data_IF_515573627856
#
_entry.id   IF_515573627856
#
_cell.length_a   1.000
_cell.length_b   1.000
_cell.length_c   1.000
_cell.angle_alpha   90.00
_cell.angle_beta   90.00
_cell.angle_gamma   90.00
#
_symmetry.space_group_name_H-M   'P 1'
#
loop_
_entity.id
_entity.type
_entity.pdbx_description
1 polymer ?
#
# COMPACT_ATOMS: atom_id res chain seq x y z
N UNK A 1 -1.14 5.15 -23.08
CA UNK A 1 -1.43 6.59 -23.07
C UNK A 1 -0.08 7.06 -22.25
N UNK A 2 0.47 6.65 -20.52
CA UNK A 2 0.95 7.12 -19.99
C UNK A 2 2.76 7.36 -20.78
N UNK A 3 2.94 6.40 -21.42
CA UNK A 3 4.50 6.66 -22.12
C UNK A 3 4.22 7.65 -23.08
N UNK A 4 3.01 7.88 -23.99
CA UNK A 4 2.63 8.86 -24.94
C UNK A 4 2.71 10.27 -24.61
N UNK A 5 2.46 10.37 -23.32
CA UNK A 5 1.96 11.29 -22.66
C UNK A 5 2.96 12.04 -22.21
N UNK A 6 4.22 10.93 -21.70
CA UNK A 6 5.37 11.21 -21.09
C UNK A 6 6.38 12.16 -22.12
N UNK A 7 5.95 11.15 -23.24
CA UNK A 7 7.21 11.42 -24.56
C UNK A 7 6.55 12.92 -24.86
N UNK A 8 5.15 13.10 -25.04
CA UNK A 8 4.71 14.42 -25.78
C UNK A 8 5.33 15.80 -24.81
N UNK A 9 5.21 15.01 -23.27
CA UNK A 9 5.55 16.33 -22.41
C UNK A 9 7.59 16.48 -22.53
N UNK A 10 8.23 16.05 -23.26
CA UNK A 10 9.41 15.79 -23.59
C UNK A 10 9.98 16.53 -24.65
N UNK A 11 8.64 16.51 -25.53
CA UNK A 11 8.69 16.80 -26.99
C UNK A 11 8.98 18.62 -26.62
N UNK A 12 7.43 18.96 -26.11
CA UNK A 12 7.27 20.38 -25.98
C UNK A 12 7.38 21.25 -24.82
N UNK A 13 8.78 21.73 -24.11
CA UNK A 13 8.83 22.16 -23.19
C UNK A 13 9.02 23.72 -22.84
N UNK A 14 8.04 24.25 -23.75
CA UNK A 14 8.09 25.72 -23.82
C UNK A 14 6.65 26.26 -23.52
N UNK A 15 5.89 25.46 -23.45
CA UNK A 15 4.12 26.35 -23.34
C UNK A 15 3.67 25.60 -21.97
N UNK A 16 4.08 24.91 -21.02
CA UNK A 16 3.27 24.47 -19.77
C UNK A 16 3.25 25.03 -18.72
N UNK A 17 2.30 25.48 -18.19
CA UNK A 17 2.52 26.40 -16.94
C UNK A 17 2.89 25.68 -15.54
N UNK A 18 3.94 26.69 -14.80
CA UNK A 18 5.03 26.10 -14.28
C UNK A 18 4.15 25.77 -12.40
N UNK A 19 2.80 25.26 -12.58
CA UNK A 19 2.25 25.11 -11.46
C UNK A 19 2.12 23.51 -11.89
N UNK A 20 2.45 22.67 -12.51
CA UNK A 20 2.03 21.23 -13.01
C UNK A 20 3.32 21.02 -13.18
N UNK A 21 3.50 19.98 -12.26
CA UNK A 21 4.84 19.42 -11.66
C UNK A 21 4.99 18.34 -13.11
N UNK A 22 5.77 18.79 -13.56
CA UNK A 22 6.48 17.40 -15.15
C UNK A 22 6.78 16.19 -14.37
N UNK A 23 7.80 15.94 -13.42
CA UNK A 23 8.11 14.99 -12.87
C UNK A 23 8.14 15.20 -11.71
N UNK A 24 8.05 13.42 -11.69
CA UNK A 24 7.69 12.96 -10.08
C UNK A 24 9.49 12.98 -9.65
N UNK A 25 9.24 13.57 -8.48
CA UNK A 25 10.72 13.92 -8.01
C UNK A 25 10.65 13.00 -6.90
N UNK A 26 11.33 11.55 -6.78
CA UNK A 26 11.89 10.44 -5.76
C UNK A 26 12.98 11.28 -4.90
N UNK A 27 12.87 11.78 -3.44
CA UNK A 27 13.81 12.01 -2.87
C UNK A 27 14.84 10.37 -2.74
N UNK A 28 15.89 10.25 -2.42
CA UNK A 28 16.64 8.79 -1.80
C UNK A 28 16.06 8.28 -0.60
N UNK A 29 15.53 7.38 -0.78
CA UNK A 29 15.12 6.22 0.34
C UNK A 29 15.66 6.56 1.32
N UNK A 30 17.09 6.31 1.41
CA UNK A 30 17.86 6.45 2.41
C UNK A 30 18.42 7.88 3.01
N UNK A 31 17.96 9.08 2.58
CA UNK A 31 18.11 10.42 3.16
C UNK A 31 16.37 10.88 3.93
N UNK A 32 15.94 10.31 4.32
CA UNK A 32 14.95 10.41 5.36
C UNK A 32 15.25 10.79 7.08
N UNK A 33 15.34 11.60 7.44
CA UNK A 33 15.73 11.93 8.92
C UNK A 33 14.79 10.90 9.90
N UNK A 34 13.43 10.67 9.39
CA UNK A 34 12.35 10.19 10.65
C UNK A 34 12.63 8.46 10.50
N UNK A 35 13.73 7.75 9.47
CA UNK A 35 13.91 6.23 9.50
C UNK A 35 14.38 5.72 10.30
N UNK A 36 15.75 6.80 11.03
CA UNK A 36 16.75 5.74 12.03
C UNK A 36 16.36 6.60 13.72
N UNK A 37 15.26 7.21 14.26
CA UNK A 37 14.93 7.39 15.34
C UNK A 37 14.31 7.19 16.31
N UNK A 38 12.91 6.23 15.69
CA UNK A 38 12.02 5.55 16.28
C UNK A 38 12.45 4.54 17.61
N UNK A 39 13.23 3.42 17.29
CA UNK A 39 13.73 2.73 18.03
C UNK A 39 14.58 3.30 19.19
N UNK A 40 15.29 4.50 19.02
CA UNK A 40 16.01 5.40 19.93
C UNK A 40 15.37 6.17 20.76
N UNK A 41 14.39 6.61 20.03
CA UNK A 41 13.10 7.30 20.88
C UNK A 41 11.97 6.88 21.71
N UNK A 42 11.65 5.41 21.25
CA UNK A 42 10.96 4.81 22.21
C UNK A 42 11.31 4.71 23.40
N UNK A 43 12.51 4.30 23.73
CA UNK A 43 12.74 4.63 25.49
C UNK A 43 12.82 5.87 26.09
N UNK A 44 12.65 6.96 25.47
CA UNK A 44 12.26 7.61 26.29
C UNK A 44 10.33 8.36 26.54
N UNK A 45 9.72 7.15 25.88
CA UNK A 45 7.88 7.79 25.97
C UNK A 45 8.31 7.83 27.84
N UNK A 46 7.57 8.28 28.04
CA UNK A 46 6.51 8.06 29.85
C UNK A 46 5.39 6.80 29.48
N UNK A 47 5.39 5.52 30.39
CA UNK A 47 4.70 4.43 29.76
C UNK A 47 3.21 4.88 29.85
N UNK A 48 2.76 5.64 30.71
CA UNK A 48 1.05 6.42 30.43
C UNK A 48 0.64 6.64 29.27
N UNK A 49 2.25 7.05 27.72
CA UNK A 49 1.78 7.40 26.60
C UNK A 49 1.31 5.87 25.75
N UNK A 50 2.33 5.10 26.26
CA UNK A 50 2.60 3.81 25.98
C UNK A 50 1.10 3.10 25.50
N UNK A 51 0.57 2.79 27.32
CA UNK A 51 -1.24 2.17 27.39
C UNK A 51 -2.06 3.24 26.46
N UNK A 52 -1.86 4.86 26.51
CA UNK A 52 -3.04 5.49 25.62
C UNK A 52 -2.85 5.46 24.14
N UNK A 53 -2.09 4.72 23.95
CA UNK A 53 -1.75 4.20 22.14
C UNK A 53 -2.46 3.13 21.99
N UNK A 54 -3.04 2.41 22.77
CA UNK A 54 -3.22 1.18 22.62
C UNK A 54 -4.81 1.65 21.70
N UNK A 55 -5.61 2.95 22.29
CA UNK A 55 -7.05 3.19 21.84
C UNK A 55 -6.64 3.43 20.53
N UNK A 56 -5.91 4.16 19.94
CA UNK A 56 -6.02 4.04 18.54
C UNK A 56 -5.47 3.24 17.72
N UNK A 57 -4.32 2.31 18.31
CA UNK A 57 -4.00 1.12 17.76
C UNK A 57 -5.09 0.37 17.33
N UNK A 58 -6.22 -0.23 18.31
CA UNK A 58 -7.85 -0.67 18.18
C UNK A 58 -8.13 -0.44 16.74
N UNK A 59 -8.31 1.63 17.05
CA UNK A 59 -9.31 1.50 15.57
C UNK A 59 -8.55 1.41 14.31
N UNK A 60 -7.25 1.35 14.10
CA UNK A 60 -6.20 1.20 13.10
C UNK A 60 -6.19 -0.44 12.69
N UNK A 61 -6.32 -1.69 13.70
CA UNK A 61 -6.22 -3.08 13.79
C UNK A 61 -7.74 -2.99 13.05
N UNK A 62 -8.73 -2.57 13.81
CA UNK A 62 -10.15 -2.44 13.13
C UNK A 62 -10.17 -2.31 11.23
N UNK A 63 -9.81 -0.75 11.13
CA UNK A 63 -9.63 -0.68 9.65
C UNK A 63 -9.07 -1.10 8.59
N UNK A 64 -8.07 -1.77 9.44
CA UNK A 64 -6.75 -2.99 8.25
C UNK A 64 -7.67 -4.36 8.37
N UNK A 65 -8.36 -5.28 9.44
CA UNK A 65 -9.12 -6.08 8.70
C UNK A 65 -10.06 -6.06 8.04
N UNK A 66 -10.84 -4.66 7.93
CA UNK A 66 -11.91 -4.33 6.68
C UNK A 66 -11.19 -4.25 5.58
N UNK A 67 -9.83 -3.27 5.60
CA UNK A 67 -9.29 -2.73 4.26
C UNK A 67 -8.57 -4.32 3.77
N UNK A 68 -8.26 -5.23 4.13
CA UNK A 68 -7.54 -6.57 4.00
C UNK A 68 -9.09 -7.53 3.28
N UNK A 69 -9.78 -7.83 4.57
CA UNK A 69 -10.77 -8.66 4.02
C UNK A 69 -11.72 -8.21 2.69
N UNK A 70 -12.09 -7.28 2.69
CA UNK A 70 -12.55 -6.31 1.33
C UNK A 70 -12.08 -6.55 0.23
N UNK A 71 -10.70 -6.50 0.42
CA UNK A 71 -9.58 -6.03 -0.40
C UNK A 71 -9.06 -8.03 -1.64
N UNK A 72 -9.23 -8.68 0.03
CA UNK A 72 -9.28 -9.79 -0.25
C UNK A 72 -10.01 -10.96 -1.13
N UNK A 73 -11.28 -10.30 -0.67
CA UNK A 73 -12.62 -10.91 -1.55
C UNK A 73 -13.25 -10.68 -3.07
N UNK A 74 -12.84 -8.92 -3.06
CA UNK A 74 -12.37 -8.23 -4.19
C UNK A 74 -11.33 -9.06 -5.25
N UNK A 75 -10.41 -9.57 -5.02
CA UNK A 75 -9.16 -10.01 -5.54
C UNK A 75 -9.64 -11.69 -5.87
N UNK A 76 -10.61 -11.90 -4.88
CA UNK A 76 -10.99 -13.47 -5.57
C UNK A 76 -12.09 -13.62 -5.52
N UNK A 77 -12.56 -12.83 -6.15
CA UNK A 77 -14.34 -13.23 -7.01
C UNK A 77 -14.25 -14.62 -7.40
N UNK A 78 -15.85 -15.21 -7.49
CA UNK A 78 -15.66 -16.54 -8.18
C UNK A 78 -15.37 -16.62 -9.82
N UNK A 79 -15.32 -15.17 -9.99
CA UNK A 79 -15.44 -15.38 -11.62
C UNK A 79 -13.86 -15.13 -12.28
N UNK A 80 -12.71 -15.29 -11.24
CA UNK A 80 -11.41 -15.74 -11.85
C UNK A 80 -11.24 -16.79 -11.71
N UNK A 81 -11.74 -17.75 -11.03
CA UNK A 81 -11.75 -19.45 -11.34
C UNK A 81 -10.60 -19.52 -10.20
N UNK A 82 -9.89 -19.49 -9.43
CA UNK A 82 -8.73 -19.46 -8.76
C UNK A 82 -8.47 -21.72 -8.59
N UNK A 83 -7.43 -21.62 -8.61
CA UNK A 83 -7.47 -22.89 -8.30
C UNK A 83 -6.54 -23.23 -7.21
N UNK A 84 -6.06 -22.38 -6.41
CA UNK A 84 -5.80 -22.19 -4.93
C UNK A 84 -6.82 -21.83 -3.58
N UNK A 85 -7.04 -22.38 -2.74
CA UNK A 85 -7.55 -21.99 -2.10
C UNK A 85 -7.62 -20.52 -1.23
N UNK A 86 -8.58 -20.08 -0.83
CA UNK A 86 -8.03 -18.50 0.07
C UNK A 86 -7.80 -18.94 1.64
N UNK A 87 -6.82 -18.30 1.41
CA UNK A 87 -6.22 -18.07 3.19
C UNK A 87 -6.71 -16.99 4.17
N UNK A 88 -7.45 -16.15 4.07
CA UNK A 88 -7.74 -15.14 4.70
C UNK A 88 -7.19 -14.63 6.12
N UNK A 89 -7.03 -15.86 6.87
CA UNK A 89 -6.54 -16.21 8.33
C UNK A 89 -4.80 -15.80 8.47
N UNK A 90 -4.37 -16.60 7.29
CA UNK A 90 -3.04 -16.11 7.11
C UNK A 90 -2.19 -15.10 6.91
N UNK A 91 -3.42 -14.20 6.35
CA UNK A 91 -2.97 -13.24 5.83
C UNK A 91 -3.24 -12.09 6.59
N UNK A 92 -3.77 -12.25 7.01
CA UNK A 92 -4.45 -11.45 8.43
C UNK A 92 -3.22 -11.29 9.71
N UNK A 93 -2.77 -12.51 10.14
CA UNK A 93 -1.52 -12.83 10.78
C UNK A 93 -0.43 -12.35 10.30
N UNK A 94 0.03 -12.50 8.91
CA UNK A 94 0.93 -11.69 8.08
C UNK A 94 1.14 -10.23 8.14
N UNK A 95 -0.18 -9.73 8.03
CA UNK A 95 -0.38 -8.29 8.18
C UNK A 95 0.10 -7.95 9.53
N UNK A 96 -0.56 -8.51 10.62
CA UNK A 96 0.05 -8.11 11.75
C UNK A 96 1.46 -8.01 12.34
N UNK A 97 1.84 -8.99 11.60
CA UNK A 97 3.34 -9.35 11.90
C UNK A 97 4.29 -7.86 11.07
N UNK A 98 4.13 -8.20 9.76
CA UNK A 98 4.38 -7.37 8.92
C UNK A 98 4.07 -5.55 9.81
N UNK A 99 3.13 -5.14 10.09
CA UNK A 99 2.66 -3.78 11.05
C UNK A 99 3.40 -3.96 12.03
N UNK A 100 3.80 -4.38 12.92
CA UNK A 100 4.57 -4.82 13.82
C UNK A 100 6.27 -4.26 13.51
N UNK A 101 6.63 -5.08 12.58
CA UNK A 101 8.21 -4.77 12.16
C UNK A 101 8.65 -3.57 11.66
N UNK A 102 7.39 -3.00 10.53
CA UNK A 102 7.48 -1.50 9.92
C UNK A 102 6.89 -1.05 11.06
N UNK A 103 6.23 -0.96 12.17
CA UNK A 103 6.22 -0.14 13.73
C UNK A 103 7.35 0.19 14.13
N UNK A 104 8.48 -0.81 14.14
CA UNK A 104 9.79 -0.77 14.94
C UNK A 104 10.45 0.11 14.13
N UNK A 105 10.84 -0.55 12.96
CA UNK A 105 11.41 0.47 11.28
C UNK A 105 11.02 2.20 11.49
N UNK A 106 10.10 2.63 11.96
CA UNK A 106 9.21 3.45 11.92
C UNK A 106 8.83 3.93 10.08
N UNK A 107 8.69 2.96 9.70
CA UNK A 107 8.12 2.97 8.44
C UNK A 107 6.64 3.31 8.11
N UNK A 108 6.11 3.72 7.68
CA UNK A 108 4.18 3.52 7.19
C UNK A 108 4.04 1.96 6.99
N UNK A 109 3.07 1.57 8.22
CA UNK A 109 2.66 0.49 7.95
C UNK A 109 2.09 0.07 6.19
N UNK A 110 1.76 -0.99 5.82
CA UNK A 110 1.26 -1.22 4.37
C UNK A 110 -0.41 -1.68 5.19
N UNK A 111 -1.18 -1.11 3.94
CA UNK A 111 -2.33 -2.01 3.87
C UNK A 111 -3.14 -2.32 2.36
N UNK A 112 -4.23 -2.72 2.73
CA UNK A 112 -4.85 -3.60 1.32
C UNK A 112 -5.39 -2.70 0.29
N UNK A 113 -4.65 -2.28 -0.82
CA UNK A 113 -5.14 -1.36 -1.47
C UNK A 113 -6.52 -1.82 -2.74
N UNK A 114 -7.66 -1.41 -2.40
CA UNK A 114 -8.94 -1.98 -2.50
C UNK A 114 -8.88 -1.74 -4.43
N UNK A 115 -8.59 -0.95 -5.39
CA UNK A 115 -8.42 -0.92 -6.56
C UNK A 115 -7.16 -1.63 -7.09
N UNK A 116 -6.03 -1.92 -6.74
CA UNK A 116 -4.82 -2.10 -7.15
C UNK A 116 -5.08 -4.01 -7.10
N UNK A 117 -5.62 -4.35 -6.11
CA UNK A 117 -5.98 -5.94 -5.82
C UNK A 117 -6.48 -6.48 -7.20
N UNK A 118 -7.80 -6.26 -7.25
CA UNK A 118 -8.62 -6.81 -8.66
C UNK A 118 -7.83 -6.49 -10.02
N UNK A 119 -7.03 -4.91 -10.02
CA UNK A 119 -6.53 -5.00 -11.38
C UNK A 119 -5.16 -5.54 -11.35
N UNK A 120 -4.15 -6.17 -10.59
CA UNK A 120 -3.36 -6.86 -10.72
C UNK A 120 -4.02 -8.33 -10.69
N UNK A 121 -4.84 -8.88 -9.81
CA UNK A 121 -5.86 -10.24 -10.53
C UNK A 121 -6.15 -10.52 -12.25
N UNK A 122 -7.11 -9.28 -12.35
CA UNK A 122 -7.16 -8.72 -13.57
C UNK A 122 -5.82 -8.90 -14.79
N UNK A 123 -5.18 -8.56 -14.07
CA UNK A 123 -3.65 -8.57 -15.04
C UNK A 123 -2.80 -9.57 -15.24
N UNK A 124 -3.47 -10.35 -14.53
CA UNK A 124 -2.78 -12.10 -14.24
C UNK A 124 -4.18 -12.98 -14.91
N UNK A 125 -5.06 -13.03 -15.18
CA UNK A 125 -5.70 -13.55 -15.68
C UNK A 125 -6.16 -13.27 -17.32
N UNK A 126 -5.94 -14.85 -18.01
CA UNK A 126 -5.77 -15.32 -19.15
C UNK A 126 -7.52 -15.30 -19.77
N UNK A 127 -8.46 -14.24 -20.22
CA UNK A 127 -9.16 -14.02 -20.94
C UNK A 127 -9.30 -14.87 -22.05
N UNK A 128 -9.82 -16.13 -22.27
CA UNK A 128 -10.09 -16.63 -23.36
C UNK A 128 -11.17 -15.64 -24.37
N UNK A 129 -10.38 -14.88 -25.56
CA UNK A 129 -11.08 -13.72 -26.19
C UNK A 129 -12.18 -14.59 -26.97
N UNK A 130 -13.44 -14.70 -26.29
CA UNK A 130 -14.58 -14.99 -26.95
C UNK A 130 -14.75 -14.18 -28.09
N UNK A 131 -14.12 -14.66 -29.60
CA UNK A 131 -14.29 -13.75 -30.64
C UNK A 131 -16.06 -13.92 -30.83
N UNK A 132 -16.71 -13.37 -31.02
CA UNK A 132 -17.95 -12.84 -31.43
C UNK A 132 -17.87 -12.51 -33.12
#
# INVERSE_FOLDING_TARGET
MVVVWTGLSFILPSKVPSGVPRRLIAPLAWESPSLHHVIKDMGKVSPSYIFTAIIPAMMVAGLYFFDHSVASQMAQQKEFNLKKPSAYHYDILLLGFMTLLCGLIGLPPSNGVLPQSPMHTKSLAVLKKQLI
#
